data_IF_161635259983
#
_entry.id   IF_161635259983
#
_cell.length_a   1.000
_cell.length_b   1.000
_cell.length_c   1.000
_cell.angle_alpha   90.00
_cell.angle_beta   90.00
_cell.angle_gamma   90.00
#
_symmetry.space_group_name_H-M   'P 1'
#
loop_
_entity.id
_entity.type
_entity.pdbx_description
1 polymer ?
#
# COMPACT_ATOMS: atom_id res chain seq x y z
N UNK A 1 3.21 -7.74 -1.91
CA UNK A 1 3.24 -7.81 -3.21
C UNK A 1 4.58 -6.76 -3.57
N UNK A 2 5.49 -7.01 -4.07
CA UNK A 2 6.51 -5.96 -4.32
C UNK A 2 6.01 -5.03 -5.42
N UNK A 3 6.04 -3.50 -5.13
CA UNK A 3 5.22 -2.78 -6.63
C UNK A 3 6.87 -2.07 -7.49
N UNK A 4 7.99 -2.10 -6.81
CA UNK A 4 9.36 -2.08 -7.38
C UNK A 4 10.65 -2.03 -6.37
N UNK A 5 11.68 -1.95 -6.79
CA UNK A 5 13.05 -2.13 -6.03
C UNK A 5 13.17 -1.36 -4.76
N UNK A 6 12.19 -0.10 -4.42
CA UNK A 6 12.77 0.16 -3.07
C UNK A 6 10.69 0.36 -2.48
N UNK A 7 9.60 -0.59 -2.83
CA UNK A 7 8.24 -0.42 -2.54
C UNK A 7 7.81 -1.99 -2.10
N UNK A 8 6.80 -2.15 -1.38
CA UNK A 8 5.92 -3.15 -0.75
C UNK A 8 5.07 -2.63 -0.46
N UNK A 9 3.86 -3.41 -1.23
CA UNK A 9 2.52 -3.39 -0.43
C UNK A 9 2.10 -4.43 0.52
N UNK A 10 2.36 -4.25 1.68
CA UNK A 10 1.83 -5.04 2.66
C UNK A 10 0.29 -4.95 3.24
N UNK A 11 0.09 -5.95 3.97
CA UNK A 11 -1.67 -5.86 4.79
C UNK A 11 -1.36 -5.51 6.81
N UNK A 12 -1.70 -4.34 6.94
CA UNK A 12 -1.75 -4.12 7.74
C UNK A 12 -2.69 -4.92 8.79
N UNK A 13 -2.24 -5.54 10.04
CA UNK A 13 -3.01 -6.04 11.25
C UNK A 13 -2.70 -5.74 12.40
N UNK A 14 -3.79 -5.39 13.54
CA UNK A 14 -3.78 -4.76 14.82
C UNK A 14 -2.66 -5.85 15.23
N UNK A 15 -1.94 -5.25 16.44
CA UNK A 15 -1.07 -5.81 17.29
C UNK A 15 -1.66 -6.77 17.91
N UNK A 16 -0.40 -7.90 18.07
CA UNK A 16 -1.12 -9.62 18.61
C UNK A 16 -2.30 -10.16 18.14
N UNK A 17 -2.65 -9.41 16.86
CA UNK A 17 -3.44 -10.10 16.52
C UNK A 17 -3.75 -10.45 14.62
N UNK A 18 -4.57 -11.41 13.89
CA UNK A 18 -4.63 -11.56 12.37
C UNK A 18 -5.35 -10.55 11.78
N UNK A 19 -5.98 -9.68 12.80
CA UNK A 19 -7.05 -8.69 12.19
C UNK A 19 -6.43 -7.40 11.57
N UNK A 20 -7.31 -7.62 10.39
CA UNK A 20 -6.76 -6.66 8.90
C UNK A 20 -7.24 -5.42 9.30
N UNK A 21 -6.27 -4.51 9.84
CA UNK A 21 -6.78 -2.82 9.11
C UNK A 21 -6.85 -2.50 7.86
N UNK A 22 -5.72 -2.42 7.32
CA UNK A 22 -5.73 -1.65 5.63
C UNK A 22 -4.60 -2.36 5.08
N UNK A 23 -4.56 -1.70 3.90
CA UNK A 23 -3.00 -1.52 2.85
C UNK A 23 -2.21 -0.93 3.50
N UNK A 24 -1.06 -1.40 3.50
CA UNK A 24 0.19 -0.58 4.07
C UNK A 24 1.06 -0.19 2.27
N UNK A 25 1.46 1.08 2.25
CA UNK A 25 3.00 1.00 1.53
C UNK A 25 3.98 1.29 2.26
N UNK A 26 5.39 0.31 1.85
CA UNK A 26 6.46 0.03 2.76
C UNK A 26 7.69 1.33 1.99
N UNK A 27 8.30 1.47 2.07
CA UNK A 27 9.68 1.82 1.82
C UNK A 27 10.46 1.18 2.60
N UNK A 28 11.43 0.37 1.54
CA UNK A 28 12.13 -0.42 2.26
C UNK A 28 13.32 -0.19 2.43
N UNK A 29 13.82 0.92 1.72
CA UNK A 29 15.13 1.23 2.15
C UNK A 29 15.28 2.30 3.65
N UNK A 30 13.94 2.88 4.21
CA UNK A 30 13.53 3.64 4.79
C UNK A 30 12.86 2.93 6.29
N UNK A 31 12.16 2.17 6.28
CA UNK A 31 11.59 1.68 6.76
C UNK A 31 10.23 2.72 7.50
N UNK A 32 9.86 3.91 6.48
CA UNK A 32 8.93 4.42 6.41
C UNK A 32 7.78 3.26 5.70
N UNK A 33 6.25 4.05 6.26
CA UNK A 33 5.16 3.76 5.90
C UNK A 33 4.33 4.65 5.32
N UNK A 34 3.18 4.45 4.57
CA UNK A 34 1.85 4.87 4.68
C UNK A 34 1.02 3.97 4.74
N UNK A 35 -0.13 3.99 5.47
CA UNK A 35 -1.49 3.48 5.70
C UNK A 35 -2.35 4.18 4.38
N UNK A 36 -3.08 3.44 3.66
CA UNK A 36 -4.10 3.66 2.61
C UNK A 36 -5.33 3.62 2.86
N UNK A 37 -5.56 3.96 3.96
CA UNK A 37 -7.16 3.66 4.75
C UNK A 37 -7.85 2.70 3.91
N UNK A 38 -7.63 1.93 3.14
CA UNK A 38 -8.23 0.91 2.84
C UNK A 38 -7.96 -0.59 3.04
N UNK A 39 -8.30 -1.87 2.29
CA UNK A 39 -7.83 -3.05 1.69
C UNK A 39 -7.71 -3.27 0.57
N UNK A 40 -7.03 -3.16 -0.43
CA UNK A 40 -6.33 -3.78 -1.90
C UNK A 40 -5.66 -4.32 -2.22
N UNK A 41 -6.71 -5.63 -2.53
CA UNK A 41 -5.71 -7.02 -2.74
C UNK A 41 -5.43 -7.17 -4.24
N UNK A 42 -5.79 -6.00 -5.11
CA UNK A 42 -5.15 -6.69 -6.25
C UNK A 42 -4.35 -4.77 -6.83
N UNK A 43 -3.42 -5.36 -7.20
CA UNK A 43 -2.66 -4.35 -7.56
C UNK A 43 -2.04 -5.08 -9.35
N UNK A 44 -2.36 -3.94 -9.97
CA UNK A 44 -1.98 -3.60 -11.48
C UNK A 44 -0.42 -2.38 -11.80
N UNK A 45 0.58 -2.85 -12.37
CA UNK A 45 1.29 -1.66 -12.84
C UNK A 45 0.79 -1.66 -13.70
N UNK A 46 0.77 0.22 -14.15
CA UNK A 46 0.23 0.44 -15.97
C UNK A 46 1.21 1.60 -15.96
N UNK A 47 1.56 1.53 -17.40
CA UNK A 47 2.77 2.92 -17.68
C UNK A 47 2.73 3.83 -16.63
N UNK A 48 1.75 4.80 -16.41
CA UNK A 48 0.88 5.84 -15.68
C UNK A 48 0.94 5.85 -14.33
N UNK A 49 1.64 4.62 -13.66
CA UNK A 49 1.54 4.37 -12.11
C UNK A 49 1.05 2.78 -11.99
N UNK A 50 0.75 3.06 -10.53
CA UNK A 50 -0.03 1.56 -9.52
C UNK A 50 -1.69 2.03 -9.08
N UNK A 51 -1.85 1.06 -10.33
CA UNK A 51 -3.09 0.96 -9.64
C UNK A 51 -3.78 -0.03 -8.93
N UNK A 52 -4.60 0.12 -7.83
CA UNK A 52 -4.96 -0.91 -6.80
C UNK A 52 -6.44 -1.03 -6.28
N UNK A 53 -7.35 -2.21 -6.68
CA UNK A 53 -8.58 -2.64 -6.24
C UNK A 53 -9.02 -3.31 -5.09
N UNK A 54 -9.60 -2.65 -4.56
CA UNK A 54 -10.53 -3.65 -3.50
C UNK A 54 -11.44 -4.50 -4.42
N UNK A 55 -11.42 -5.48 -4.45
CA UNK A 55 -12.35 -6.44 -5.35
C UNK A 55 -13.55 -6.38 -4.52
N UNK A 56 -13.74 -6.49 -2.95
CA UNK A 56 -15.19 -6.83 -2.51
C UNK A 56 -15.87 -5.47 -2.38
N UNK A 57 -15.49 -4.36 -2.48
CA UNK A 57 -16.18 -2.91 -2.07
C UNK A 57 -15.89 -2.04 -3.91
N UNK A 58 -15.41 -2.50 -4.66
CA UNK A 58 -14.98 -2.26 -5.88
C UNK A 58 -14.52 -0.86 -5.68
N UNK A 59 -13.46 -0.45 -5.11
CA UNK A 59 -12.97 0.74 -4.09
C UNK A 59 -11.52 0.74 -5.58
N UNK A 60 -11.17 1.42 -5.85
CA UNK A 60 -10.18 1.73 -6.85
C UNK A 60 -9.25 3.04 -6.07
N UNK A 61 -7.70 2.89 -6.22
CA UNK A 61 -6.46 3.71 -6.02
C UNK A 61 -5.61 3.85 -6.67
N UNK A 62 -5.37 5.10 -7.55
CA UNK A 62 -4.74 5.02 -8.37
C UNK A 62 -3.15 5.67 -8.31
N UNK A 63 -2.17 5.52 -7.94
CA UNK A 63 -0.80 6.34 -7.65
C UNK A 63 -0.17 6.60 -8.73
N UNK A 64 -0.24 7.89 -8.91
CA UNK A 64 0.81 8.14 -10.41
C UNK A 64 2.25 8.49 -10.02
N UNK A 65 2.43 8.90 -8.74
CA UNK A 65 3.85 8.68 -8.54
C UNK A 65 3.93 8.84 -6.95
N UNK A 66 4.48 7.32 -6.54
CA UNK A 66 4.98 6.96 -5.31
C UNK A 66 5.49 7.58 -4.51
N UNK A 67 6.41 8.87 -5.10
CA UNK A 67 7.18 9.69 -4.40
C UNK A 67 6.46 10.86 -3.86
N UNK A 68 5.30 10.93 -4.27
CA UNK A 68 4.55 12.22 -3.80
C UNK A 68 3.83 11.76 -2.54
N UNK A 69 3.48 10.49 -2.26
CA UNK A 69 2.58 9.75 -0.93
C UNK A 69 3.06 10.46 0.25
N UNK A 70 2.21 10.76 1.18
CA UNK A 70 2.79 11.84 2.46
C UNK A 70 2.96 10.63 3.48
N UNK A 71 3.87 10.22 3.68
CA UNK A 71 4.79 9.42 4.39
C UNK A 71 4.15 9.23 6.13
N UNK A 72 4.83 8.51 7.20
CA UNK A 72 4.31 8.31 8.22
C UNK A 72 5.79 7.76 8.70
N UNK A 73 6.16 7.99 9.53
CA UNK A 73 7.32 8.30 10.42
C UNK A 73 7.06 6.87 11.07
N UNK A 74 7.91 5.85 11.28
CA UNK A 74 8.21 4.62 11.57
C UNK A 74 7.31 3.63 12.72
N UNK A 75 7.12 2.42 12.25
CA UNK A 75 6.93 1.37 13.31
C UNK A 75 7.80 0.73 14.13
#
# INVERSE_FOLDING_TARGET
>A
MFLDNRFLIAESVRKNTWDLIESVVIDISTGKYIGLNDRYHRVCIEENGIKLENDYTGKKLHIKDINLLEWEKNI
#
